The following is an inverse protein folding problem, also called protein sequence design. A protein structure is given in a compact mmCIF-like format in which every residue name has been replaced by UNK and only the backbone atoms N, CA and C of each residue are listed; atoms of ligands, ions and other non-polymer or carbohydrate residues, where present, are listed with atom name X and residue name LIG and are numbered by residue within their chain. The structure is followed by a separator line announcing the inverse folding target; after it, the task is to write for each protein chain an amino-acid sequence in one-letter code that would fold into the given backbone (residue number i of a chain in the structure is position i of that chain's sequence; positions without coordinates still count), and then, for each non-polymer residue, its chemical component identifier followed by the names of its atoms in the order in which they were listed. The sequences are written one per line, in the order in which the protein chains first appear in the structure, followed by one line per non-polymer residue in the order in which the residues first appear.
data_IF_689137463462
#
_entry.id   IF_689137463462
#
_cell.length_a   1.000
_cell.length_b   1.000
_cell.length_c   1.000
_cell.angle_alpha   90.00
_cell.angle_beta   90.00
_cell.angle_gamma   90.00
#
_symmetry.space_group_name_H-M   'P 1'
#
loop_
_entity.id
_entity.type
_entity.pdbx_description
1 polymer ?
#
# COMPACT_ATOMS: atom_id res chain seq x y z
N UNK A 1 6.03 -2.23 22.79
CA UNK A 1 6.27 -1.30 21.70
C UNK A 1 6.34 -1.86 20.63
N UNK A 2 5.44 -0.99 20.25
CA UNK A 2 5.36 -1.15 18.27
C UNK A 2 6.89 -1.12 17.57
N UNK A 3 6.99 -2.61 16.64
CA UNK A 3 8.11 -1.95 15.52
C UNK A 3 7.64 -1.45 14.60
N UNK A 4 8.24 -0.36 14.06
CA UNK A 4 8.12 1.08 13.25
C UNK A 4 9.24 0.55 11.40
N UNK A 5 8.70 1.01 10.73
CA UNK A 5 9.66 0.53 9.50
C UNK A 5 9.68 1.83 8.72
N UNK A 6 10.99 2.26 8.14
CA UNK A 6 10.40 3.18 6.91
C UNK A 6 10.65 2.50 5.82
N UNK A 7 9.59 2.84 5.02
CA UNK A 7 9.76 2.05 3.41
C UNK A 7 9.66 3.55 2.50
N UNK A 8 10.34 3.33 1.75
CA UNK A 8 10.72 4.18 0.84
C UNK A 8 10.30 4.39 -0.51
N UNK A 9 9.48 5.49 -1.05
CA UNK A 9 9.01 5.35 -2.52
C UNK A 9 9.97 5.81 -3.46
N UNK A 10 9.09 5.66 -4.54
CA UNK A 10 10.04 5.80 -6.01
C UNK A 10 10.42 7.54 -5.62
N UNK A 11 9.97 8.49 -5.36
CA UNK A 11 10.20 9.58 -5.39
C UNK A 11 11.30 10.37 -4.68
N UNK A 12 11.79 9.04 -3.88
CA UNK A 12 12.76 9.13 -2.69
C UNK A 12 12.49 9.48 -0.93
N UNK A 13 11.00 9.87 -1.07
CA UNK A 13 10.09 9.57 0.28
C UNK A 13 10.20 8.79 0.83
N UNK A 14 10.24 8.33 2.35
CA UNK A 14 10.35 7.61 3.04
C UNK A 14 8.61 7.99 3.84
N UNK A 15 8.30 6.33 4.63
CA UNK A 15 7.33 6.47 4.97
C UNK A 15 7.06 5.41 5.93
N UNK A 16 6.37 6.28 7.25
CA UNK A 16 6.80 5.11 8.40
C UNK A 16 5.88 4.24 8.36
N UNK A 17 5.48 3.39 8.67
CA UNK A 17 5.05 2.10 9.41
C UNK A 17 5.07 1.67 10.43
N UNK A 18 4.35 1.16 10.84
CA UNK A 18 4.12 0.45 12.66
C UNK A 18 3.49 -1.12 12.13
N UNK A 19 4.15 -1.55 12.82
CA UNK A 19 3.90 -3.27 12.45
C UNK A 19 2.84 -3.74 13.36
N UNK A 20 1.57 -4.47 12.64
CA UNK A 20 0.51 -4.70 13.30
C UNK A 20 0.75 -5.99 14.18
N UNK A 21 0.73 -6.01 15.43
CA UNK A 21 1.38 -7.06 16.40
C UNK A 21 0.13 -7.09 17.33
N UNK A 22 -1.13 -7.07 16.94
CA UNK A 22 -1.92 -7.37 18.24
C UNK A 22 -2.53 -6.39 19.10
N UNK A 23 -2.20 -4.89 18.53
CA UNK A 23 -2.79 -3.80 19.15
C UNK A 23 -3.87 -3.25 18.30
N UNK A 24 -4.78 -2.65 18.91
CA UNK A 24 -5.80 -2.06 18.18
C UNK A 24 -5.68 -0.85 16.80
N UNK A 25 -6.65 -1.36 16.03
CA UNK A 25 -6.82 -0.75 15.08
C UNK A 25 -7.43 0.32 15.07
N UNK A 26 -7.07 1.37 14.16
CA UNK A 26 -7.44 2.91 14.41
C UNK A 26 -8.76 2.70 13.06
N UNK A 27 -9.57 3.06 13.74
CA UNK A 27 -10.96 3.35 12.88
C UNK A 27 -10.98 4.82 11.52
N UNK A 28 -9.90 4.87 11.38
CA UNK A 28 -9.50 6.01 10.58
C UNK A 28 -8.45 5.75 9.10
N UNK A 29 -8.70 6.55 8.36
CA UNK A 29 -8.18 6.16 7.19
C UNK A 29 -6.62 5.95 7.54
N UNK A 30 -6.28 5.26 6.49
CA UNK A 30 -5.04 4.66 6.59
C UNK A 30 -3.95 4.15 4.89
N UNK A 31 -2.94 3.81 5.31
CA UNK A 31 -2.36 3.22 4.09
C UNK A 31 -2.11 1.90 5.04
N UNK A 32 -1.87 0.38 4.52
CA UNK A 32 -1.45 -0.92 4.47
C UNK A 32 -0.25 -1.37 3.52
N UNK A 33 0.25 -2.05 4.03
CA UNK A 33 1.15 -2.65 3.15
C UNK A 33 1.31 -4.26 3.68
N UNK A 34 1.16 -5.41 2.77
CA UNK A 34 1.82 -6.88 3.23
C UNK A 34 2.53 -6.70 2.85
N UNK A 35 3.79 -7.51 3.86
CA UNK A 35 4.94 -7.79 3.02
C UNK A 35 5.39 -8.96 3.86
N UNK A 36 6.30 -9.76 3.28
CA UNK A 36 7.21 -10.98 4.09
C UNK A 36 8.62 -10.61 3.96
N UNK A 37 8.98 -10.83 4.93
CA UNK A 37 9.93 -10.61 6.31
C UNK A 37 11.10 -11.03 5.43
N UNK A 38 12.28 -10.63 5.01
CA UNK A 38 13.44 -11.69 4.62
C UNK A 38 14.68 -11.31 5.32
N UNK A 39 15.83 -12.16 4.95
CA UNK A 39 16.85 -11.40 5.32
C UNK A 39 17.02 -9.92 5.48
N UNK A 40 16.86 -9.80 4.48
CA UNK A 40 17.24 -7.96 4.21
C UNK A 40 16.55 -7.36 4.02
N UNK A 41 15.08 -7.72 4.59
CA UNK A 41 14.30 -6.43 5.53
C UNK A 41 13.20 -6.85 4.93
N UNK A 42 12.10 -6.02 4.73
CA UNK A 42 10.25 -6.10 4.29
C UNK A 42 10.43 -6.23 2.82
N UNK A 43 9.84 -7.27 2.12
CA UNK A 43 9.53 -7.08 0.77
C UNK A 43 7.86 -6.67 0.76
N UNK A 44 7.50 -5.62 -0.02
CA UNK A 44 6.30 -5.47 -0.28
C UNK A 44 5.66 -6.35 -1.04
N UNK A 45 4.37 -6.86 -0.52
CA UNK A 45 3.23 -8.19 -1.44
C UNK A 45 2.34 -7.34 -1.84
N UNK A 46 1.73 -6.64 -1.27
CA UNK A 46 0.77 -5.45 -1.59
C UNK A 46 0.79 -3.87 -0.90
N UNK A 47 0.76 -3.06 -1.44
CA UNK A 47 0.18 -1.47 -1.02
C UNK A 47 -1.35 -1.24 -1.46
N UNK A 48 -1.37 -0.69 -0.02
CA UNK A 48 -3.16 -0.55 0.07
C UNK A 48 -3.53 0.69 0.54
N UNK A 49 -4.84 1.48 0.71
CA UNK A 49 -4.94 2.45 1.31
C UNK A 49 -6.74 2.55 1.46
N UNK A 50 -7.21 3.11 2.29
CA UNK A 50 -8.64 2.51 2.42
C UNK A 50 -9.15 3.81 3.90
N UNK A 51 -10.53 4.31 3.35
CA UNK A 51 -11.14 5.22 4.39
C UNK A 51 -11.15 4.78 5.69
N UNK A 52 -11.16 3.71 6.14
CA UNK A 52 -10.83 3.12 7.68
C UNK A 52 -9.92 1.54 7.81
N UNK A 53 -8.94 2.10 8.22
CA UNK A 53 -7.97 0.75 8.69
C UNK A 53 -8.44 -0.26 9.66
N UNK A 54 -9.48 -0.13 10.47
CA UNK A 54 -10.20 -1.38 11.13
C UNK A 54 -11.23 -2.34 10.16
N UNK A 55 -11.26 -1.60 9.30
CA UNK A 55 -12.51 -2.25 7.91
C UNK A 55 -11.68 -2.74 6.98
N UNK A 56 -10.52 -2.56 6.90
CA UNK A 56 -9.97 -2.63 5.29
C UNK A 56 -8.87 -3.00 5.28
N UNK A 57 -7.97 -3.08 6.27
CA UNK A 57 -6.20 -3.91 6.41
C UNK A 57 -6.53 -5.16 6.35
N UNK A 58 -7.70 -6.26 6.36
CA UNK A 58 -7.28 -7.53 6.11
C UNK A 58 -8.12 -7.78 4.78
N UNK A 59 -8.67 -6.84 3.86
CA UNK A 59 -8.94 -6.97 2.76
C UNK A 59 -8.98 -7.81 1.53
N UNK A 60 -7.89 -8.47 1.95
CA UNK A 60 -6.86 -9.31 0.71
C UNK A 60 -5.70 -9.81 1.35
N UNK A 61 -5.67 -10.01 2.57
CA UNK A 61 -4.77 -10.63 3.51
C UNK A 61 -4.47 -12.07 3.16
N UNK A 62 -5.83 -12.73 2.73
CA UNK A 62 -5.57 -14.60 2.77
C UNK A 62 -4.79 -14.90 1.55
N UNK A 63 -5.05 -13.73 0.64
CA UNK A 63 -4.72 -14.25 -0.51
C UNK A 63 -3.13 -13.51 -0.72
N UNK A 64 -2.78 -12.24 -0.01
CA UNK A 64 -1.20 -12.33 0.44
C UNK A 64 -0.57 -13.93 0.78
N UNK A 65 -0.80 -14.15 1.78
CA UNK A 65 -0.34 -14.97 2.82
C UNK A 65 -0.24 -16.45 1.78
N UNK A 66 -1.71 -17.10 1.12
CA UNK A 66 -1.44 -17.98 0.43
C UNK A 66 -0.98 -18.10 -0.65
N UNK A 67 -0.70 -16.76 -1.55
CA UNK A 67 -0.06 -16.94 -3.01
C UNK A 67 1.03 -16.18 -2.87
N UNK A 68 1.23 -15.52 -1.68
CA UNK A 68 3.13 -14.88 -1.79
C UNK A 68 3.70 -15.23 -0.56
N UNK A 69 3.61 -15.52 0.32
CA UNK A 69 4.08 -15.90 1.44
C UNK A 69 4.36 -14.76 2.31
N UNK A 70 3.01 -13.51 2.13
CA UNK A 70 2.78 -12.56 3.32
C UNK A 70 2.73 -12.82 5.03
N UNK A 71 4.19 -11.96 5.46
CA UNK A 71 4.13 -12.23 6.71
C UNK A 71 3.85 -11.41 7.93
N UNK A 72 3.66 -10.17 7.47
CA UNK A 72 3.49 -8.95 8.41
C UNK A 72 2.42 -8.38 7.68
N UNK A 73 1.82 -7.29 8.69
CA UNK A 73 1.18 -6.30 7.93
C UNK A 73 1.36 -4.97 8.69
N UNK A 74 1.80 -4.12 7.93
CA UNK A 74 2.27 -2.84 8.04
C UNK A 74 0.93 -1.94 8.49
N UNK A 75 0.78 -0.72 9.29
CA UNK A 75 -0.11 0.28 9.19
C UNK A 75 0.28 1.50 9.42
N UNK A 76 0.08 2.70 8.61
CA UNK A 76 -0.04 3.96 8.88
C UNK A 76 -1.00 5.03 8.85
N UNK A 77 -1.45 5.43 9.95
CA UNK A 77 -2.74 6.58 9.84
C UNK A 77 -2.19 7.66 8.76
N UNK A 78 -3.19 8.08 7.93
CA UNK A 78 -3.09 8.76 6.48
C UNK A 78 -4.73 9.27 6.34
N UNK A 79 -5.18 10.29 7.17
CA UNK A 79 -6.41 10.51 6.96
C UNK A 79 -6.92 11.11 5.43
N UNK A 80 -6.09 12.33 5.19
CA UNK A 80 -6.51 12.06 3.65
C UNK A 80 -6.72 11.61 2.49
N UNK A 81 -7.51 11.53 1.70
CA UNK A 81 -7.59 10.64 0.59
C UNK A 81 -6.80 10.74 -0.53
N UNK A 82 -6.55 11.44 -0.68
CA UNK A 82 -5.70 12.16 -2.10
C UNK A 82 -4.28 11.76 -1.74
N UNK A 83 -4.10 11.97 -0.27
CA UNK A 83 -2.32 12.05 0.42
C UNK A 83 -2.11 10.40 0.40
N UNK A 84 -3.12 9.85 0.46
CA UNK A 84 -3.25 7.98 0.71
C UNK A 84 -3.01 7.56 -0.35
N UNK A 85 -3.83 8.03 -1.63
CA UNK A 85 -3.71 7.46 -3.02
C UNK A 85 -2.24 7.82 -3.30
N UNK A 86 -1.79 8.62 -3.06
CA UNK A 86 -0.39 9.37 -3.91
C UNK A 86 0.88 8.41 -3.33
N UNK A 87 0.52 8.33 -1.15
CA UNK A 87 1.47 7.21 -1.20
C UNK A 87 1.81 5.97 -1.58
N UNK A 88 0.66 5.72 -1.44
CA UNK A 88 0.06 3.91 -1.85
C UNK A 88 0.97 4.34 -3.80
N UNK A 89 0.75 5.17 -4.37
CA UNK A 89 1.25 4.77 -5.80
C UNK A 89 2.35 5.31 -5.96
N UNK A 90 3.00 5.99 -5.37
CA UNK A 90 4.79 5.97 -4.87
C UNK A 90 5.64 4.83 -4.49
N UNK A 91 5.36 4.27 -3.48
CA UNK A 91 5.47 2.82 -2.78
C UNK A 91 5.44 1.88 -3.95
N UNK A 92 4.01 1.84 -4.47
CA UNK A 92 3.62 0.79 -5.83
C UNK A 92 4.72 1.06 -7.20
N UNK A 93 4.90 2.01 -6.94
CA UNK A 93 6.07 2.41 -8.53
C UNK A 93 7.49 1.73 -8.21
N UNK A 94 7.67 2.06 -6.61
CA UNK A 94 9.40 1.52 -6.67
C UNK A 94 9.25 -0.09 -6.35
N UNK A 95 8.53 -0.83 -5.90
CA UNK A 95 8.57 -2.03 -5.24
C UNK A 95 8.28 -2.99 -5.89
N UNK A 96 7.03 -2.64 -6.82
CA UNK A 96 6.33 -3.34 -7.95
C UNK A 96 6.02 -4.65 -7.51
N UNK A 97 4.81 -4.23 -6.17
CA UNK A 97 4.31 -5.51 -5.27
C UNK A 97 3.62 -6.26 -6.41
N UNK A 98 3.82 -7.21 -6.19
CA UNK A 98 2.86 -8.40 -7.23
C UNK A 98 1.22 -8.53 -6.96
N UNK A 99 0.84 -8.21 -5.54
CA UNK A 99 -1.02 -7.74 -5.76
C UNK A 99 -1.09 -6.48 -6.05
N UNK A 100 -0.33 -6.00 -7.00
CA UNK A 100 -0.61 -4.13 -7.07
C UNK A 100 -0.65 -3.94 -8.81
N UNK A 101 -0.57 -5.41 -9.49
CA UNK A 101 -0.81 -5.56 -11.03
C UNK A 101 -1.99 -4.50 -11.14
N UNK A 102 -2.73 -4.66 -10.77
CA UNK A 102 -4.11 -3.80 -11.71
C UNK A 102 -4.12 -2.09 -11.03
N UNK A 103 -3.00 -1.66 -10.90
CA UNK A 103 -3.26 -0.85 -10.50
C UNK A 103 -2.76 0.29 -11.99
N UNK A 104 -3.33 1.39 -12.11
CA UNK A 104 -2.75 2.06 -13.93
C UNK A 104 -1.54 2.47 -13.49
N UNK A 105 -1.38 1.81 -14.40
CA UNK A 105 0.06 2.39 -14.88
C UNK A 105 0.48 3.70 -15.41
N UNK A 106 -0.27 3.97 -14.67
CA UNK A 106 -0.31 5.41 -14.63
C UNK A 106 0.02 5.91 -15.87
N UNK A 107 -0.65 4.88 -16.03
CA UNK A 107 -0.72 4.66 -17.14
C UNK A 107 -1.18 5.41 -17.13
N UNK A 108 -1.44 5.03 -17.77
CA UNK A 108 -2.13 5.29 -18.30
C UNK A 108 -2.82 6.02 -18.50
N UNK A 109 -2.89 5.93 -18.74
CA UNK A 109 -3.46 6.48 -18.78
C UNK A 109 -4.29 6.31 -19.18
N UNK A 110 -4.44 6.44 -19.62
CA UNK A 110 -4.71 7.16 -19.62
C UNK A 110 -5.57 7.29 -19.67
N UNK A 111 -5.63 7.52 -20.26
CA UNK A 111 -6.09 8.05 -20.20
C UNK A 111 -6.36 8.41 -20.76
N UNK A 112 -6.70 8.15 -21.11
CA UNK A 112 -7.15 9.09 -21.46
C UNK A 112 -7.50 8.71 -22.12
N UNK A 113 -7.55 8.90 -21.90
CA UNK A 113 -7.75 8.94 -21.58
C UNK A 113 -8.19 9.26 -22.26
N UNK A 114 -8.63 8.96 -23.04
CA UNK A 114 -8.34 9.62 -22.56
C UNK A 114 -8.60 8.88 -22.55
N UNK A 115 -8.92 9.48 -23.13
CA UNK A 115 -8.87 10.15 -22.74
C UNK A 115 -8.99 10.35 -22.78
N UNK A 116 -9.65 9.95 -23.07
CA UNK A 116 -9.65 10.65 -22.92
C UNK A 116 -9.64 10.40 -22.87
N UNK A 117 -9.93 10.49 -23.47
CA UNK A 117 -9.71 11.06 -22.77
C UNK A 117 -9.79 10.53 -22.66
N UNK A 118 -10.73 10.48 -22.68
CA UNK A 118 -10.40 11.49 -22.15
C UNK A 118 -10.50 11.84 -22.09
N UNK A 119 -10.81 11.76 -22.65
CA UNK A 119 -10.69 12.04 -22.04
C UNK A 119 -11.25 12.62 -21.82
N UNK A 120 -11.63 12.17 -22.02
CA UNK A 120 -11.21 12.76 -21.82
C UNK A 120 -11.11 12.87 -21.66
N UNK A 121 -11.91 12.99 -21.91
CA UNK A 121 -10.91 13.57 -21.88
C UNK A 121 -11.08 13.39 -22.01
#
# INVERSE_FOLDING_TARGET
MARTFDIAGKSGQSYRYTVSEGQPIWPSGGNFLYVKMTKTGPKVIFAGETESLFRGYLSQWDEAKAEHGATDIFLRLNIAGAVRRAERDDIAAKHRPPMNRDLPDEEPERVVEGQGDGAAP
#
